data_IF_814309651259
#
_entry.id   IF_814309651259
#
_cell.length_a   1.000
_cell.length_b   1.000
_cell.length_c   1.000
_cell.angle_alpha   90.00
_cell.angle_beta   90.00
_cell.angle_gamma   90.00
#
_symmetry.space_group_name_H-M   'P 1'
#
loop_
_entity.id
_entity.type
_entity.pdbx_description
1 polymer ?
#
# COMPACT_ATOMS: atom_id res chain seq x y z
N UNK A 1 -5.65 -7.45 -8.44
CA UNK A 1 -5.27 -6.34 -7.57
C UNK A 1 -6.11 -5.20 -8.15
N UNK A 2 -6.69 -4.27 -7.88
CA UNK A 2 -7.32 -2.87 -8.75
C UNK A 2 -6.42 -1.86 -8.00
N UNK A 3 -5.93 -1.37 -8.92
CA UNK A 3 -5.32 0.28 -7.93
C UNK A 3 -6.21 1.27 -9.10
N UNK A 4 -6.66 1.36 -9.72
CA UNK A 4 -7.44 2.24 -10.59
C UNK A 4 -8.27 3.48 -9.78
N UNK A 5 -7.53 4.92 -10.26
CA UNK A 5 -8.03 5.73 -9.23
C UNK A 5 -7.84 6.13 -8.07
N UNK A 6 -6.94 4.70 -7.71
CA UNK A 6 -6.13 5.35 -6.24
C UNK A 6 -5.36 6.26 -6.16
N UNK A 7 -4.27 6.49 -6.96
CA UNK A 7 -3.70 7.54 -7.08
C UNK A 7 -4.64 9.08 -7.01
N UNK A 8 -5.52 9.30 -7.79
CA UNK A 8 -5.66 10.59 -7.52
C UNK A 8 -7.16 10.43 -6.10
N UNK A 9 -7.00 9.42 -5.22
CA UNK A 9 -8.11 9.36 -4.30
C UNK A 9 -7.16 10.60 -3.19
N UNK A 10 -8.33 10.83 -2.31
CA UNK A 10 -7.90 11.94 -1.51
C UNK A 10 -7.44 11.05 -0.28
N UNK A 11 -7.16 10.11 -0.04
CA UNK A 11 -6.28 9.13 1.11
C UNK A 11 -4.81 9.32 0.41
N UNK A 12 -4.27 8.62 -0.92
CA UNK A 12 -3.48 8.66 -1.49
C UNK A 12 -2.69 9.88 -1.66
N UNK A 13 -3.25 10.94 -1.89
CA UNK A 13 -2.88 12.48 -1.54
C UNK A 13 -2.08 13.04 -0.25
N UNK A 14 -3.42 12.50 0.67
CA UNK A 14 -2.49 12.82 1.76
C UNK A 14 -1.29 11.81 2.34
N UNK A 15 -1.20 10.61 2.04
CA UNK A 15 0.02 9.93 2.28
C UNK A 15 0.87 11.04 1.31
N UNK A 16 1.15 11.21 0.68
CA UNK A 16 1.96 12.23 -0.09
C UNK A 16 2.16 13.06 0.29
N UNK A 17 1.48 14.09 0.96
CA UNK A 17 1.53 15.17 1.77
C UNK A 17 2.69 14.60 3.27
N UNK A 18 2.37 13.55 3.52
CA UNK A 18 3.10 12.95 4.77
C UNK A 18 4.47 12.47 4.35
N UNK A 19 5.14 12.38 3.12
CA UNK A 19 5.97 11.77 2.54
C UNK A 19 6.27 12.41 1.29
N UNK A 20 6.77 13.61 1.37
CA UNK A 20 6.91 14.99 0.28
C UNK A 20 7.56 14.01 -0.78
N UNK A 21 9.00 13.42 0.00
CA UNK A 21 10.52 13.19 -0.87
C UNK A 21 10.38 11.80 -1.33
N UNK A 22 9.14 11.23 -1.19
CA UNK A 22 9.28 10.01 -1.94
C UNK A 22 8.89 9.06 -2.65
N UNK A 23 8.81 8.77 -4.01
CA UNK A 23 8.03 8.24 -4.99
C UNK A 23 7.27 7.38 -4.59
N UNK A 24 6.30 7.58 -3.90
CA UNK A 24 4.98 6.88 -3.09
C UNK A 24 4.96 6.24 -4.35
N UNK A 25 3.86 6.33 -5.39
CA UNK A 25 3.44 6.32 -6.39
C UNK A 25 4.19 4.65 -7.42
N UNK A 26 5.25 4.92 -7.39
CA UNK A 26 6.67 4.05 -7.72
C UNK A 26 6.59 2.75 -6.97
N UNK A 27 6.59 3.20 -5.68
CA UNK A 27 6.67 2.13 -4.27
C UNK A 27 5.37 1.54 -4.10
N UNK A 28 3.86 1.99 -4.39
CA UNK A 28 2.73 1.69 -4.52
C UNK A 28 2.86 -0.25 -5.83
N UNK A 29 2.89 0.76 -6.80
CA UNK A 29 3.67 -0.03 -7.96
C UNK A 29 3.99 -1.61 -8.16
N UNK A 30 4.96 -1.01 -7.45
CA UNK A 30 6.11 -2.27 -6.99
C UNK A 30 5.91 -3.18 -6.25
N UNK A 31 4.91 -2.74 -5.66
CA UNK A 31 4.54 -3.36 -4.14
C UNK A 31 3.43 -4.46 -4.50
N UNK A 32 2.24 -3.70 -5.44
CA UNK A 32 1.30 -4.53 -6.08
C UNK A 32 1.89 -5.59 -7.07
N UNK A 33 2.73 -5.19 -8.06
CA UNK A 33 3.37 -6.21 -9.18
C UNK A 33 4.12 -7.40 -8.35
N UNK A 34 4.88 -6.68 -7.14
CA UNK A 34 5.43 -8.27 -6.09
C UNK A 34 4.44 -9.18 -5.69
N UNK A 35 3.36 -8.50 -5.17
CA UNK A 35 1.97 -9.58 -4.50
C UNK A 35 1.58 -10.49 -5.68
N UNK A 36 1.30 -9.61 -6.98
CA UNK A 36 0.78 -10.11 -7.92
C UNK A 36 1.95 -11.35 -8.68
N UNK A 37 3.09 -11.09 -8.69
CA UNK A 37 4.14 -12.25 -9.17
C UNK A 37 4.33 -13.32 -7.80
N UNK A 38 4.57 -12.71 -6.93
CA UNK A 38 5.33 -13.47 -5.97
C UNK A 38 4.34 -14.65 -4.95
N UNK A 39 3.24 -14.06 -5.20
CA UNK A 39 1.83 -14.74 -5.07
C UNK A 39 1.46 -14.85 -3.24
N UNK A 40 2.42 -14.13 -2.26
CA UNK A 40 2.26 -13.50 -1.11
C UNK A 40 3.23 -12.66 0.22
N UNK A 41 4.57 -12.93 -0.72
CA UNK A 41 5.58 -12.27 0.38
C UNK A 41 5.39 -11.40 0.96
N UNK A 42 4.48 -10.16 1.10
CA UNK A 42 4.51 -9.43 1.78
C UNK A 42 2.86 -9.07 2.20
N UNK A 43 1.89 -9.57 1.62
CA UNK A 43 0.63 -9.77 2.69
C UNK A 43 0.37 -10.25 3.77
N UNK A 44 0.09 -9.24 4.62
CA UNK A 44 -0.24 -8.92 5.70
C UNK A 44 -1.75 -8.99 6.30
N UNK A 45 -2.31 -9.42 7.06
CA UNK A 45 -3.99 -9.61 7.61
C UNK A 45 -3.58 -7.46 8.23
N UNK A 46 -4.78 -6.97 8.30
CA UNK A 46 -4.61 -5.67 8.43
C UNK A 46 -6.42 -5.51 9.18
N UNK A 47 -6.65 -5.35 9.97
CA UNK A 47 -7.89 -4.91 10.89
C UNK A 47 -8.71 -6.18 10.59
N UNK A 48 -9.79 -6.53 10.49
CA UNK A 48 -10.55 -7.95 10.66
C UNK A 48 -10.88 -8.14 9.12
N UNK A 49 -10.58 -7.57 8.09
CA UNK A 49 -11.33 -8.03 6.99
C UNK A 49 -10.24 -7.28 5.86
N UNK A 50 -9.58 -6.10 6.21
CA UNK A 50 -8.29 -5.76 4.74
C UNK A 50 -6.72 -6.81 5.25
N UNK A 51 -6.26 -6.06 4.49
CA UNK A 51 -4.62 -6.71 4.02
C UNK A 51 -3.92 -5.49 3.90
N UNK A 52 -2.15 -5.77 4.43
CA UNK A 52 -1.63 -4.84 4.25
C UNK A 52 -0.35 -5.09 3.11
N UNK A 53 0.13 -4.37 2.51
CA UNK A 53 1.76 -4.64 1.96
C UNK A 53 2.83 -3.90 2.39
N UNK A 54 3.76 -4.24 2.49
CA UNK A 54 5.13 -3.37 3.12
C UNK A 54 5.54 -2.55 1.88
N UNK A 55 5.61 -1.21 1.96
CA UNK A 55 6.23 -0.45 1.05
C UNK A 55 8.01 -0.03 1.51
N UNK A 56 8.46 -1.13 1.45
CA UNK A 56 10.15 -0.94 1.81
C UNK A 56 10.83 0.40 1.06
N UNK A 57 11.50 1.04 1.58
CA UNK A 57 12.19 2.41 0.82
C UNK A 57 11.30 3.44 1.28
N UNK A 58 10.71 3.39 1.90
CA UNK A 58 9.09 4.37 1.98
C UNK A 58 9.53 5.43 3.42
N UNK A 59 9.44 6.67 3.52
CA UNK A 59 9.64 7.63 4.68
C UNK A 59 10.64 6.99 5.59
N UNK A 60 12.25 7.40 4.83
CA UNK A 60 13.22 6.66 5.29
C UNK A 60 14.14 5.48 6.01
N UNK A 61 13.12 4.83 5.61
CA UNK A 61 12.68 3.39 6.41
C UNK A 61 14.01 2.58 6.08
N UNK A 62 14.79 2.26 6.70
CA UNK A 62 16.26 0.93 7.02
C UNK A 62 15.61 -0.18 7.25
N UNK A 63 14.76 -0.80 6.57
CA UNK A 63 13.92 -2.23 7.05
C UNK A 63 13.02 -2.29 6.35
N UNK A 64 11.99 -3.28 6.94
CA UNK A 64 10.55 -3.58 6.55
C UNK A 64 9.54 -3.21 5.67
N UNK A 65 10.00 -1.24 5.57
CA UNK A 65 9.04 -0.31 5.13
C UNK A 65 8.48 -0.18 6.36
N UNK A 66 8.42 1.11 6.93
CA UNK A 66 7.98 1.86 7.86
C UNK A 66 6.00 2.62 7.54
N UNK A 67 6.07 2.15 5.92
CA UNK A 67 4.79 2.52 5.95
C UNK A 67 3.91 1.18 5.04
N UNK A 68 2.67 1.01 5.12
CA UNK A 68 2.22 0.19 4.57
C UNK A 68 1.28 0.42 3.20
N UNK A 69 1.09 -0.17 2.02
CA UNK A 69 -0.54 -0.01 1.67
C UNK A 69 -1.81 -0.94 1.88
N UNK A 70 -2.62 -0.49 2.02
CA UNK A 70 -3.90 -1.21 3.21
C UNK A 70 -4.66 -1.62 1.81
N UNK A 71 -5.19 -2.57 1.55
CA UNK A 71 -6.18 -3.25 0.70
C UNK A 71 -7.35 -3.87 1.38
N UNK A 72 -8.61 -3.29 0.73
CA UNK A 72 -10.01 -3.51 1.13
C UNK A 72 -10.75 -4.23 0.28
N UNK A 73 -11.54 -5.04 0.52
CA UNK A 73 -12.31 -5.94 -0.52
C UNK A 73 -13.65 -4.99 -0.87
N UNK A 74 -13.60 -5.01 -2.40
CA UNK A 74 -14.67 -4.31 -2.70
C UNK A 74 -15.87 -4.52 -3.18
N UNK A 75 -15.20 -5.96 -3.98
CA UNK A 75 -16.75 -7.11 -4.53
C UNK A 75 -15.95 -8.41 -4.22
N UNK A 76 -16.88 -9.65 -4.93
CA UNK A 76 -16.05 -10.86 -4.48
C UNK A 76 -15.92 -11.09 -5.42
N UNK A 77 -13.78 -11.54 -4.76
CA UNK A 77 -12.73 -11.80 -5.25
C UNK A 77 -11.89 -10.47 -5.93
N UNK A 78 -12.73 -9.16 -5.63
CA UNK A 78 -12.00 -7.70 -6.13
C UNK A 78 -11.03 -7.42 -5.00
N UNK A 79 -9.85 -7.03 -4.66
CA UNK A 79 -9.17 -6.60 -3.78
C UNK A 79 -8.60 -5.56 -3.95
N UNK A 80 -8.69 -4.33 -3.73
CA UNK A 80 -8.44 -2.73 -3.76
C UNK A 80 -7.38 -2.06 -3.45
N UNK A 81 -6.96 -1.25 -4.05
CA UNK A 81 -5.74 -0.21 -3.03
C UNK A 81 -6.98 0.70 -2.16
N UNK A 82 -6.57 0.78 -0.78
CA UNK A 82 -7.92 1.64 -0.22
C UNK A 82 -6.72 2.87 0.60
N UNK A 83 -5.37 2.52 1.08
CA UNK A 83 -4.91 3.73 2.14
C UNK A 83 -3.16 3.48 1.59
N UNK A 84 -2.69 4.03 2.07
CA UNK A 84 -1.48 4.48 2.67
C UNK A 84 -1.22 4.62 4.16
N UNK A 85 -0.42 3.73 5.12
CA UNK A 85 -0.25 4.35 6.45
C UNK A 85 0.90 3.82 6.83
N UNK A 86 0.99 5.05 7.92
CA UNK A 86 2.65 4.24 9.01
C UNK A 86 1.18 3.65 10.30
N UNK A 87 1.69 2.18 10.34
CA UNK A 87 0.99 1.83 11.51
C UNK A 87 1.89 1.71 12.77
N UNK A 88 3.27 2.51 12.94
CA UNK A 88 3.33 3.13 14.15
C UNK A 88 3.09 4.57 14.53
N UNK A 89 2.20 5.22 13.60
CA UNK A 89 1.86 6.52 14.20
C UNK A 89 0.58 6.56 15.02
#
# INVERSE_FOLDING_TARGET
>A
MDIDGFFESRRFRHAENDLPNDDLEAAVKKAVDRYVLDGNGSLHKYGKSQFSLDLPGIGRSTGRGAWRLILAPAEKGVIKAFDVIDPHK
#
